data_IF_022861501516
#
_entry.id   IF_022861501516
#
_cell.length_a   1.000
_cell.length_b   1.000
_cell.length_c   1.000
_cell.angle_alpha   90.00
_cell.angle_beta   90.00
_cell.angle_gamma   90.00
#
_symmetry.space_group_name_H-M   'P 1'
#
loop_
_entity.id
_entity.type
_entity.pdbx_description
1 polymer ?
#
# COMPACT_ATOMS: atom_id res chain seq x y z
N UNK A 1 4.57 6.75 -7.65
CA UNK A 1 3.71 5.30 -7.04
C UNK A 1 4.16 5.27 -5.62
N UNK A 2 3.32 4.29 -4.66
CA UNK A 2 3.71 4.44 -2.82
C UNK A 2 3.14 3.31 -2.54
N UNK A 3 3.62 2.67 -1.65
CA UNK A 3 3.59 1.44 -1.03
C UNK A 3 2.93 1.25 0.44
N UNK A 4 2.24 0.72 1.00
CA UNK A 4 1.88 -0.10 2.03
C UNK A 4 3.00 0.54 2.63
N UNK A 5 3.19 1.09 3.74
CA UNK A 5 4.15 0.77 5.32
C UNK A 5 4.46 -0.34 5.75
N UNK A 6 5.64 -0.51 6.11
CA UNK A 6 6.18 -2.34 6.40
C UNK A 6 5.50 -2.05 7.71
N UNK A 7 5.44 -1.65 8.26
CA UNK A 7 4.77 -1.49 10.14
C UNK A 7 3.20 -1.52 10.06
N UNK A 8 2.64 -1.64 8.69
CA UNK A 8 0.53 -1.28 8.81
C UNK A 8 0.55 -2.61 8.14
N UNK A 9 -0.50 -3.64 8.50
CA UNK A 9 -0.61 -5.06 8.33
C UNK A 9 -1.52 -4.80 7.10
N UNK A 10 -1.90 -5.84 6.05
CA UNK A 10 -2.84 -5.69 4.75
C UNK A 10 -4.19 -5.37 5.25
N UNK A 11 -4.75 -4.67 4.49
CA UNK A 11 -6.05 -4.24 5.25
C UNK A 11 -7.12 -4.32 3.25
N UNK A 12 -8.79 -4.43 4.19
CA UNK A 12 -9.57 -4.16 2.58
C UNK A 12 -10.19 -2.74 3.35
N UNK A 13 -10.53 -2.02 2.23
CA UNK A 13 -11.25 -0.82 2.40
C UNK A 13 -12.99 -1.36 2.58
N UNK A 14 -13.09 -1.04 3.30
CA UNK A 14 -14.74 -1.76 3.42
C UNK A 14 -16.08 -0.46 2.84
N UNK A 15 -15.57 0.96 3.38
CA UNK A 15 -16.32 1.67 3.25
C UNK A 15 -15.70 2.88 2.35
N UNK A 16 -17.04 3.92 1.39
CA UNK A 16 -16.40 4.91 0.57
C UNK A 16 -16.14 4.22 -0.97
N UNK A 17 -16.13 5.14 -1.97
CA UNK A 17 -15.69 4.64 -3.17
C UNK A 17 -14.53 3.92 -3.78
N UNK A 18 -13.44 3.76 -2.55
CA UNK A 18 -12.76 2.30 -2.53
C UNK A 18 -12.88 0.91 -1.61
N UNK A 19 -13.97 1.20 -1.61
CA UNK A 19 -14.85 -0.43 -1.08
C UNK A 19 -14.48 -1.71 -1.76
N UNK A 20 -13.99 -2.23 -1.42
CA UNK A 20 -13.71 -3.77 -1.52
C UNK A 20 -12.21 -3.50 -2.06
N UNK A 21 -11.40 -2.52 -2.27
CA UNK A 21 -9.83 -2.80 -2.39
C UNK A 21 -9.06 -2.89 -0.96
N UNK A 22 -8.22 -4.56 -1.91
CA UNK A 22 -7.32 -4.68 -0.73
C UNK A 22 -6.24 -4.01 -1.25
N UNK A 23 -5.12 -3.88 -0.13
CA UNK A 23 -4.00 -3.03 -0.21
C UNK A 23 -3.18 -4.12 1.05
N UNK A 24 -2.41 -4.53 -0.16
CA UNK A 24 -0.62 -5.68 0.44
C UNK A 24 0.44 -4.91 0.66
N UNK A 25 1.25 -5.33 1.78
CA UNK A 25 3.01 -5.11 1.30
C UNK A 25 3.21 -5.85 -0.08
N UNK A 26 4.26 -4.54 -0.02
CA UNK A 26 5.26 -4.77 -1.61
C UNK A 26 4.56 -4.85 -2.95
N UNK A 27 2.99 -4.57 -2.66
CA UNK A 27 2.75 -3.78 -3.87
C UNK A 27 2.30 -2.05 -4.00
N UNK A 28 2.58 -2.13 -5.29
CA UNK A 28 3.12 -0.44 -5.80
C UNK A 28 1.40 0.07 -6.17
N UNK A 29 0.82 1.27 -5.49
CA UNK A 29 -0.54 1.63 -6.05
C UNK A 29 -0.26 2.80 -6.52
N UNK A 30 -0.98 3.93 -7.18
CA UNK A 30 -0.76 5.09 -7.88
C UNK A 30 -1.85 5.69 -6.76
N UNK A 31 -1.35 6.99 -6.62
CA UNK A 31 -1.64 7.87 -5.58
C UNK A 31 -2.66 8.21 -5.15
N UNK A 32 -3.41 8.11 -6.83
CA UNK A 32 -4.88 8.38 -6.72
C UNK A 32 -6.08 6.94 -6.40
N UNK A 33 -5.35 5.77 -6.58
CA UNK A 33 -6.16 4.82 -5.87
C UNK A 33 -5.75 4.54 -3.91
N UNK A 34 -5.24 5.52 -3.66
CA UNK A 34 -5.09 5.31 -1.93
C UNK A 34 -6.38 6.26 -1.51
N UNK A 35 -7.07 5.82 -0.52
CA UNK A 35 -7.79 6.72 0.21
C UNK A 35 -7.01 7.73 1.28
N UNK A 36 -8.24 9.09 1.09
CA UNK A 36 -7.37 10.00 1.29
C UNK A 36 -7.13 10.05 3.25
N UNK A 37 -7.75 9.02 4.18
CA UNK A 37 -7.91 9.20 5.22
C UNK A 37 -6.51 8.27 5.31
N UNK A 38 -6.20 7.02 4.68
CA UNK A 38 -4.78 6.07 5.03
C UNK A 38 -4.04 6.45 3.78
N UNK A 39 -4.01 7.38 3.28
CA UNK A 39 -2.80 7.74 2.69
C UNK A 39 -1.45 8.20 3.51
N UNK A 40 -1.18 8.21 4.81
CA UNK A 40 -0.50 8.07 5.68
C UNK A 40 -0.02 7.26 6.18
N UNK A 41 -0.75 5.67 5.61
CA UNK A 41 -0.28 4.74 5.75
C UNK A 41 0.54 4.31 4.74
N UNK A 42 1.12 4.78 3.56
CA UNK A 42 1.82 5.11 2.85
C UNK A 42 2.64 5.57 1.96
N UNK A 43 3.91 5.01 2.16
CA UNK A 43 5.07 5.94 2.14
C UNK A 43 5.37 5.95 0.45
N UNK A 44 6.04 7.51 0.09
CA UNK A 44 6.53 7.33 -1.48
C UNK A 44 7.22 5.82 -1.32
N UNK A 45 7.00 5.10 -2.93
CA UNK A 45 7.99 4.44 -3.06
C UNK A 45 9.73 4.81 -3.69
N UNK A 46 10.06 5.40 -2.67
CA UNK A 46 12.08 5.80 -2.90
C UNK A 46 12.58 4.43 -3.88
N UNK A 47 12.65 4.59 -5.11
CA UNK A 47 13.45 3.56 -6.11
C UNK A 47 14.59 3.01 -5.17
N UNK A 48 14.85 2.75 -3.97
CA UNK A 48 15.83 2.06 -2.91
C UNK A 48 15.51 0.59 -3.16
N UNK A 49 16.42 -0.35 -4.06
CA UNK A 49 16.38 -1.80 -4.13
C UNK A 49 15.89 -2.37 -2.83
N UNK A 50 15.02 -2.89 -2.66
CA UNK A 50 14.55 -3.68 -1.73
C UNK A 50 14.09 -4.77 -2.31
N UNK A 51 15.05 -5.75 -2.73
CA UNK A 51 14.39 -6.81 -2.95
C UNK A 51 13.82 -7.73 -1.60
N UNK A 52 12.60 -7.74 -1.33
CA UNK A 52 11.94 -8.90 -0.74
C UNK A 52 11.33 -10.05 -1.27
N UNK A 53 12.28 -10.55 -1.99
CA UNK A 53 12.14 -12.00 -2.58
C UNK A 53 12.65 -12.76 -1.48
N UNK A 54 11.58 -13.49 -0.71
CA UNK A 54 12.10 -14.73 0.57
C UNK A 54 10.53 -14.86 0.79
N UNK A 55 10.77 -15.86 -0.46
CA UNK A 55 10.03 -17.35 -0.28
C UNK A 55 11.10 -18.70 0.02
N UNK A 56 11.45 -18.67 0.48
CA UNK A 56 12.30 -19.85 1.05
C UNK A 56 11.90 -21.31 0.74
#
# INVERSE_FOLDING_TARGET
>A
MKKLKPNYPAFEVVDGPFKGHVYRHGQEYAPEQIPPRERKKFEPVRKATAKAENKS
#
